data_IF_610053387834
#
_entry.id   IF_610053387834
#
_cell.length_a   1.000
_cell.length_b   1.000
_cell.length_c   1.000
_cell.angle_alpha   90.00
_cell.angle_beta   90.00
_cell.angle_gamma   90.00
#
_symmetry.space_group_name_H-M   'P 1'
#
loop_
_entity.id
_entity.type
_entity.pdbx_description
1 polymer ?
#
# COMPACT_ATOMS: atom_id res chain seq x y z
N UNK A 1 9.75 13.51 26.30
CA UNK A 1 8.57 13.45 26.40
C UNK A 1 8.55 11.62 27.56
N UNK A 2 7.42 12.08 28.52
CA UNK A 2 7.01 11.23 29.61
C UNK A 2 6.66 10.12 28.57
N UNK A 3 6.87 8.89 28.99
CA UNK A 3 6.12 7.53 28.57
C UNK A 3 4.82 7.32 28.11
N UNK A 4 3.76 7.70 29.17
CA UNK A 4 2.33 7.71 28.40
C UNK A 4 2.54 9.08 27.43
N UNK A 5 3.04 9.68 27.12
CA UNK A 5 2.93 10.57 25.80
C UNK A 5 3.12 9.81 24.70
N UNK A 6 4.36 9.65 24.90
CA UNK A 6 4.84 8.71 23.55
C UNK A 6 3.74 6.85 23.30
N UNK A 7 3.57 6.37 24.06
CA UNK A 7 2.29 5.06 24.04
C UNK A 7 1.73 6.09 23.56
N UNK A 8 0.59 6.85 23.74
CA UNK A 8 -0.67 7.49 23.22
C UNK A 8 -0.42 8.22 21.88
N UNK A 9 1.03 8.57 21.47
CA UNK A 9 1.37 8.98 20.28
C UNK A 9 1.24 7.61 18.87
N UNK A 10 2.47 6.88 19.55
CA UNK A 10 1.94 5.79 18.74
C UNK A 10 0.47 4.64 18.62
N UNK A 11 0.36 4.48 19.59
CA UNK A 11 -0.99 3.96 19.78
C UNK A 11 -2.02 5.18 18.20
N UNK A 12 -2.44 6.25 18.49
CA UNK A 12 -2.99 6.95 17.80
C UNK A 12 -2.10 7.24 15.94
N UNK A 13 -0.92 6.91 16.17
CA UNK A 13 -0.43 6.43 14.63
C UNK A 13 -0.95 4.89 14.31
N UNK A 14 -0.39 4.60 15.07
CA UNK A 14 -1.22 2.83 14.58
C UNK A 14 -2.37 2.70 14.14
N UNK A 15 -3.47 3.77 14.71
CA UNK A 15 -5.15 3.82 14.82
C UNK A 15 -5.46 4.93 13.32
N UNK A 16 -4.57 5.88 13.06
CA UNK A 16 -4.48 6.28 12.16
C UNK A 16 -4.42 5.64 10.63
N UNK A 17 -3.10 4.76 10.72
CA UNK A 17 -2.77 4.02 9.44
C UNK A 17 -4.19 3.05 9.62
N UNK A 18 -4.63 2.41 10.65
CA UNK A 18 -5.94 1.45 10.49
C UNK A 18 -7.15 2.27 9.84
N UNK A 19 -7.57 3.49 10.35
CA UNK A 19 -8.57 4.39 9.58
C UNK A 19 -8.19 4.48 8.29
N UNK A 20 -7.41 4.88 7.29
CA UNK A 20 -6.38 5.36 6.21
C UNK A 20 -6.43 3.73 5.31
N UNK A 21 -6.48 2.56 5.78
CA UNK A 21 -6.62 0.87 5.27
C UNK A 21 -8.17 0.65 5.55
N UNK A 22 -8.72 1.37 6.48
CA UNK A 22 -10.29 1.18 6.25
C UNK A 22 -10.92 1.55 5.53
N UNK A 23 -10.94 2.90 5.05
CA UNK A 23 -11.22 3.68 3.88
C UNK A 23 -10.55 3.05 2.58
N UNK A 24 -9.41 2.92 2.56
CA UNK A 24 -9.03 2.08 0.85
C UNK A 24 -9.88 0.61 0.86
N UNK A 25 -9.94 0.31 2.17
CA UNK A 25 -10.64 -1.16 2.05
C UNK A 25 -12.32 -0.85 1.81
N UNK A 26 -12.65 -0.25 2.23
CA UNK A 26 -14.31 0.09 1.81
C UNK A 26 -14.35 0.89 0.61
N UNK A 27 -13.54 1.15 -0.28
CA UNK A 27 -13.51 2.04 -1.08
C UNK A 27 -13.21 0.95 -2.49
N UNK A 28 -11.98 0.20 -2.60
CA UNK A 28 -11.36 -1.15 -3.10
C UNK A 28 -12.56 -2.16 -2.79
N UNK A 29 -13.24 -2.11 -2.29
CA UNK A 29 -14.14 -3.75 -1.87
C UNK A 29 -15.39 -3.32 -2.91
N UNK A 30 -15.65 -2.23 -2.97
CA UNK A 30 -16.93 -1.81 -4.11
C UNK A 30 -17.06 -1.07 -5.41
N UNK A 31 -15.59 -1.51 -5.92
CA UNK A 31 -15.25 -1.32 -6.79
C UNK A 31 -16.26 -2.11 -7.99
N UNK A 32 -16.81 -3.47 -7.53
CA UNK A 32 -17.86 -3.59 -8.45
C UNK A 32 -19.22 -2.81 -8.60
N UNK A 33 -19.63 -2.27 -7.22
CA UNK A 33 -20.62 -1.57 -7.02
C UNK A 33 -20.54 -0.23 -7.67
N UNK A 34 -19.57 0.51 -8.10
CA UNK A 34 -18.78 1.45 -8.82
C UNK A 34 -19.23 1.37 -9.66
N UNK A 35 -18.84 0.15 -10.60
CA UNK A 35 -18.82 0.15 -12.05
C UNK A 35 -20.42 -0.04 -12.58
N UNK A 36 -21.08 -1.35 -11.66
CA UNK A 36 -23.01 -1.20 -12.10
C UNK A 36 -23.48 0.35 -11.89
N UNK A 37 -23.21 1.28 -10.68
CA UNK A 37 -23.98 2.30 -10.64
C UNK A 37 -23.66 3.12 -11.81
N UNK A 38 -22.56 3.29 -11.79
CA UNK A 38 -22.25 4.38 -13.72
C UNK A 38 -22.31 3.73 -14.76
N UNK A 39 -22.34 2.39 -14.77
CA UNK A 39 -22.29 1.61 -16.29
C UNK A 39 -21.12 0.81 -16.90
N UNK A 40 -19.50 1.40 -15.81
CA UNK A 40 -18.30 1.89 -16.08
C UNK A 40 -17.98 -0.25 -16.80
N UNK A 41 -17.37 0.19 -17.88
CA UNK A 41 -16.53 -0.95 -17.81
C UNK A 41 -15.09 -1.26 -17.59
N UNK A 42 -14.12 -2.13 -17.86
CA UNK A 42 -12.89 -1.75 -16.94
C UNK A 42 -12.07 -0.62 -16.95
N UNK A 43 -12.06 -0.19 -18.60
CA UNK A 43 -11.11 0.40 -18.65
C UNK A 43 -11.68 2.19 -17.92
N UNK A 44 -12.47 2.13 -17.94
CA UNK A 44 -13.50 3.15 -16.90
C UNK A 44 -12.92 3.02 -15.43
N UNK A 45 -13.30 2.18 -14.96
CA UNK A 45 -12.76 1.99 -13.48
C UNK A 45 -11.40 1.91 -13.56
N UNK A 46 -10.38 1.35 -14.29
CA UNK A 46 -8.94 1.70 -14.58
C UNK A 46 -8.15 3.35 -14.77
N UNK A 47 -9.10 3.98 -15.17
CA UNK A 47 -9.04 4.99 -15.82
C UNK A 47 -9.53 6.45 -13.86
N UNK A 48 -10.91 5.84 -13.25
CA UNK A 48 -11.31 6.38 -12.14
C UNK A 48 -9.79 6.19 -10.82
N UNK A 49 -9.08 4.70 -11.18
CA UNK A 49 -8.29 4.46 -9.86
C UNK A 49 -6.97 5.17 -10.59
N UNK A 50 -6.65 5.71 -11.90
CA UNK A 50 -5.45 6.67 -11.75
C UNK A 50 -5.81 7.61 -11.42
N UNK A 51 -6.85 8.84 -11.77
CA UNK A 51 -7.71 9.86 -11.45
C UNK A 51 -7.29 10.13 -10.29
N UNK A 52 -8.07 8.93 -9.35
CA UNK A 52 -7.04 9.14 -7.83
C UNK A 52 -5.64 9.06 -7.50
N UNK A 53 -4.62 8.32 -8.11
CA UNK A 53 -3.15 8.48 -8.03
C UNK A 53 -2.97 9.49 -8.27
N UNK A 54 -3.34 9.74 -9.77
CA UNK A 54 -2.35 11.08 -9.87
C UNK A 54 -3.04 12.34 -8.57
N UNK A 55 -4.02 12.39 -8.47
CA UNK A 55 -4.33 13.41 -7.55
C UNK A 55 -3.28 13.06 -6.54
N UNK A 56 -3.26 11.79 -6.02
CA UNK A 56 -2.23 11.79 -4.36
C UNK A 56 -0.84 12.14 -4.95
N UNK A 57 -0.42 12.10 -6.07
CA UNK A 57 0.42 12.14 -6.82
C UNK A 57 1.05 14.10 -6.31
N UNK A 58 0.20 14.97 -7.21
CA UNK A 58 -0.12 15.96 -7.35
C UNK A 58 -0.24 16.72 -6.30
N UNK A 59 -0.87 16.46 -5.25
CA UNK A 59 -1.06 16.71 -3.78
C UNK A 59 0.38 16.43 -3.43
N UNK A 60 1.05 15.35 -3.15
CA UNK A 60 2.29 15.00 -2.45
C UNK A 60 3.38 15.86 -3.18
N UNK A 61 3.36 16.02 -3.95
CA UNK A 61 4.40 17.07 -4.77
C UNK A 61 4.11 18.84 -4.66
N UNK A 62 2.71 19.04 -5.19
CA UNK A 62 2.83 20.35 -4.95
C UNK A 62 2.34 20.67 -3.14
N UNK A 63 2.23 20.55 -2.07
CA UNK A 63 2.35 20.19 -0.76
C UNK A 63 3.76 20.32 0.29
N UNK A 64 4.64 19.57 -1.10
CA UNK A 64 6.10 19.40 -0.36
C UNK A 64 6.50 20.56 0.62
N UNK A 65 6.43 21.98 0.10
CA UNK A 65 6.57 22.88 0.93
C UNK A 65 5.76 23.52 1.75
N UNK A 66 4.34 23.03 1.92
CA UNK A 66 3.77 22.98 3.36
C UNK A 66 4.22 22.61 4.52
N UNK A 67 4.63 20.91 3.74
CA UNK A 67 4.84 19.86 4.74
C UNK A 67 6.34 20.44 5.27
N UNK A 68 7.03 21.07 4.54
CA UNK A 68 8.27 21.29 5.44
C UNK A 68 8.14 22.31 6.16
N UNK A 69 7.53 23.58 6.01
CA UNK A 69 7.03 24.43 7.11
C UNK A 69 6.08 24.55 7.87
N UNK A 70 5.22 23.42 7.80
CA UNK A 70 3.89 23.02 9.38
C UNK A 70 4.35 21.92 9.96
N UNK A 71 4.92 21.21 9.50
CA UNK A 71 5.55 19.85 9.37
C UNK A 71 4.23 18.81 9.28
N UNK A 72 4.87 16.98 9.05
CA UNK A 72 3.68 16.09 8.49
C UNK A 72 2.66 16.47 10.07
N UNK A 73 2.17 16.23 10.83
CA UNK A 73 1.39 16.14 12.00
C UNK A 73 0.28 17.34 11.79
N UNK A 74 0.46 18.79 11.33
CA UNK A 74 -0.21 19.49 11.01
C UNK A 74 -0.65 19.48 9.64
N UNK A 75 -0.51 19.18 8.57
CA UNK A 75 -0.79 18.70 7.42
C UNK A 75 -1.73 17.06 7.67
N UNK A 76 -1.39 15.86 8.36
CA UNK A 76 -2.13 15.01 9.00
C UNK A 76 -3.63 15.28 8.92
N UNK A 77 -3.46 16.38 10.73
CA UNK A 77 -4.90 16.66 10.99
C UNK A 77 -5.70 17.54 10.60
N UNK A 78 -5.74 17.89 9.15
CA UNK A 78 -6.40 18.14 7.91
C UNK A 78 -6.68 17.43 7.06
N UNK A 79 -5.24 16.57 6.86
CA UNK A 79 -5.21 15.60 5.57
C UNK A 79 -6.49 14.36 5.85
N UNK A 80 -6.28 14.03 6.84
CA UNK A 80 -7.51 12.22 7.63
C UNK A 80 -9.03 13.05 7.52
N UNK A 81 -9.19 13.76 7.90
CA UNK A 81 -10.79 13.66 7.87
C UNK A 81 -10.92 14.35 6.28
N UNK A 82 -10.05 14.87 5.84
CA UNK A 82 -10.67 15.42 4.31
C UNK A 82 -10.83 14.20 3.19
N UNK A 83 -9.96 13.07 3.72
CA UNK A 83 -9.55 11.93 3.11
C UNK A 83 -11.39 11.09 3.39
N UNK A 84 -11.91 11.22 4.94
CA UNK A 84 -13.20 10.71 5.08
C UNK A 84 -14.23 11.55 4.35
N UNK A 85 -14.04 12.75 4.28
CA UNK A 85 -14.93 13.57 3.35
C UNK A 85 -14.91 13.40 2.26
N UNK A 86 -14.02 13.50 1.35
CA UNK A 86 -13.98 12.87 -0.01
C UNK A 86 -14.16 11.46 -0.25
N UNK A 87 -14.11 11.19 0.22
CA UNK A 87 -14.98 9.66 -0.01
C UNK A 87 -16.19 9.59 0.39
N UNK A 88 -16.73 10.06 0.72
CA UNK A 88 -18.19 10.30 1.10
C UNK A 88 -18.61 11.24 -0.36
N UNK A 89 -18.03 11.69 -0.55
CA UNK A 89 -18.48 12.67 -1.76
C UNK A 89 -17.95 11.59 -3.26
N UNK A 90 -17.40 10.85 -3.27
CA UNK A 90 -17.25 9.61 -4.13
C UNK A 90 -18.61 8.83 -4.20
N UNK A 91 -19.11 8.57 -2.80
CA UNK A 91 -19.99 7.72 -2.71
C UNK A 91 -21.69 8.51 -3.43
N UNK A 92 -21.71 9.63 -3.06
CA UNK A 92 -22.71 10.67 -3.71
C UNK A 92 -22.68 11.41 -4.83
N UNK A 93 -21.87 10.98 -5.63
CA UNK A 93 -21.64 11.44 -6.61
C UNK A 93 -22.61 11.01 -7.72
N UNK A 94 -23.85 12.23 -8.52
CA UNK A 94 -24.78 11.98 -9.31
C UNK A 94 -24.37 11.37 -10.69
N UNK A 95 -23.04 11.79 -11.46
CA UNK A 95 -22.84 11.66 -12.70
C UNK A 95 -20.98 10.60 -12.96
N UNK A 96 -21.28 10.70 -14.11
CA UNK A 96 -19.60 10.18 -14.45
C UNK A 96 -18.56 11.51 -14.18
N UNK A 97 -18.94 12.65 -14.21
CA UNK A 97 -17.75 13.84 -14.73
C UNK A 97 -17.95 13.77 -12.95
N UNK A 98 -18.97 14.15 -12.11
CA UNK A 98 -18.36 14.70 -11.16
C UNK A 98 -17.80 13.58 -9.84
N UNK A 99 -17.99 12.14 -10.51
CA UNK A 99 -17.03 11.08 -9.34
C UNK A 99 -15.83 11.64 -10.09
N UNK A 100 -15.28 11.51 -11.26
CA UNK A 100 -13.82 11.53 -11.22
C UNK A 100 -13.44 13.11 -10.61
N UNK A 101 -13.84 14.04 -10.25
CA UNK A 101 -14.04 14.84 -9.38
C UNK A 101 -13.50 14.39 -8.22
N UNK A 102 -14.57 14.05 -7.68
CA UNK A 102 -14.93 13.53 -5.95
C UNK A 102 -13.52 12.37 -5.75
N UNK A 103 -13.05 11.35 -7.21
CA UNK A 103 -12.01 10.58 -6.89
C UNK A 103 -10.84 11.37 -6.80
N UNK A 104 -11.03 12.22 -7.77
CA UNK A 104 -9.31 13.10 -8.06
C UNK A 104 -8.97 13.67 -6.43
N UNK A 105 -9.95 14.96 -5.84
CA UNK A 105 -10.72 15.23 -4.57
C UNK A 105 -9.59 13.35 -3.70
N UNK A 106 -10.23 12.66 -3.67
CA UNK A 106 -10.03 11.45 -2.78
C UNK A 106 -8.97 11.58 -2.92
N UNK A 107 -7.89 10.83 -3.88
CA UNK A 107 -6.73 10.90 -3.92
C UNK A 107 -5.92 11.74 -3.74
N UNK A 108 -5.99 13.09 -3.76
CA UNK A 108 -5.20 14.22 -3.16
C UNK A 108 -5.33 13.92 -1.69
N UNK A 109 -6.99 14.26 -1.19
CA UNK A 109 -6.54 14.11 0.78
C UNK A 109 -5.84 12.87 0.60
N UNK A 110 -5.82 11.70 0.02
CA UNK A 110 -5.48 10.56 0.71
C UNK A 110 -4.35 10.27 0.65
N UNK A 111 -3.40 10.95 -0.31
CA UNK A 111 -1.89 11.21 -0.55
C UNK A 111 -0.93 12.13 0.18
N UNK A 112 -1.98 12.64 0.80
CA UNK A 112 -1.31 14.30 2.03
C UNK A 112 -1.72 12.94 3.20
N UNK A 113 -2.60 12.00 3.65
CA UNK A 113 -2.82 11.46 4.67
C UNK A 113 -1.85 10.33 4.61
N UNK A 114 -0.88 9.91 3.08
CA UNK A 114 0.23 8.99 3.34
C UNK A 114 1.01 9.35 3.82
N UNK A 115 1.30 10.24 3.51
CA UNK A 115 3.14 11.47 3.34
C UNK A 115 2.77 11.68 5.17
N UNK A 116 1.76 12.64 5.40
CA UNK A 116 1.27 12.52 7.14
C UNK A 116 1.69 11.79 7.86
N UNK A 117 0.84 10.60 7.65
CA UNK A 117 1.32 9.94 8.75
C UNK A 117 2.11 8.45 8.41
N UNK A 118 2.96 8.19 7.71
CA UNK A 118 4.27 7.90 7.26
C UNK A 118 5.42 8.69 8.40
N UNK A 119 5.35 10.50 7.96
CA UNK A 119 6.27 11.34 8.45
C UNK A 119 5.99 11.35 10.30
N UNK A 120 4.43 11.44 10.76
CA UNK A 120 4.44 11.06 11.91
C UNK A 120 4.70 9.59 12.76
N UNK A 121 4.55 8.62 11.57
CA UNK A 121 5.53 7.39 12.25
C UNK A 121 6.46 7.76 12.21
N UNK A 122 7.49 8.24 11.62
CA UNK A 122 9.06 8.14 11.45
C UNK A 122 9.57 8.65 12.75
N UNK A 123 8.55 10.06 13.21
CA UNK A 123 8.84 10.71 14.20
C UNK A 123 8.40 10.25 15.47
N UNK A 124 7.43 9.32 15.74
CA UNK A 124 7.48 8.77 16.80
C UNK A 124 8.49 7.32 16.84
N UNK A 125 8.58 6.85 15.84
CA UNK A 125 9.81 5.93 15.57
C UNK A 125 11.10 6.34 16.30
N UNK A 126 11.69 8.01 15.69
CA UNK A 126 12.63 8.18 16.77
C UNK A 126 12.76 8.23 18.19
N UNK A 127 11.43 8.95 18.43
CA UNK A 127 11.12 9.28 19.92
C UNK A 127 11.23 7.82 20.70
N UNK A 128 10.92 6.70 20.23
CA UNK A 128 11.02 5.48 21.06
C UNK A 128 12.31 5.04 20.96
N UNK A 129 13.43 4.64 19.76
CA UNK A 129 14.51 5.14 19.91
C UNK A 129 14.83 3.49 19.81
N UNK A 130 13.90 2.63 18.66
CA UNK A 130 13.40 1.69 18.49
C UNK A 130 12.22 1.30 16.97
N UNK A 131 12.66 0.38 16.12
CA UNK A 131 11.71 0.09 15.19
C UNK A 131 10.36 0.10 15.79
N UNK A 132 9.57 1.25 14.69
CA UNK A 132 7.72 0.67 15.42
C UNK A 132 7.06 0.81 14.22
N UNK A 133 7.85 1.28 13.07
CA UNK A 133 6.84 1.35 11.45
C UNK A 133 6.32 0.22 11.64
N UNK A 134 6.86 -1.26 11.44
CA UNK A 134 5.70 -2.39 11.32
C UNK A 134 4.57 -2.45 11.83
N UNK A 135 4.51 -2.42 12.87
CA UNK A 135 3.43 -2.35 13.84
C UNK A 135 2.22 -1.33 13.59
N UNK A 136 2.68 -0.23 12.86
CA UNK A 136 1.88 0.79 12.10
C UNK A 136 1.28 0.59 10.88
N UNK A 137 2.23 -0.09 10.08
CA UNK A 137 1.87 -0.84 8.62
C UNK A 137 0.86 -2.09 9.02
N UNK A 138 1.37 -2.77 9.84
CA UNK A 138 -0.41 -3.92 10.07
C UNK A 138 -1.39 -3.00 11.13
N UNK A 139 -1.02 -1.98 11.48
CA UNK A 139 -2.42 -1.35 11.55
C UNK A 139 -3.10 -0.91 10.29
N UNK A 140 -2.53 -0.62 9.16
CA UNK A 140 -3.15 -0.43 7.72
C UNK A 140 -3.85 -1.24 7.28
N UNK A 141 -2.76 -2.62 7.01
CA UNK A 141 -3.41 -4.01 6.95
C UNK A 141 -4.94 -4.44 7.65
N UNK A 142 -4.84 -4.29 9.00
CA UNK A 142 -5.78 -4.77 9.87
C UNK A 142 -7.15 -3.62 9.63
N UNK A 143 -6.98 -2.65 9.15
CA UNK A 143 -8.12 -1.37 8.78
C UNK A 143 -8.47 -1.63 7.39
N UNK A 144 -7.50 -2.38 6.68
CA UNK A 144 -8.43 -2.36 4.99
C UNK A 144 -8.53 -3.84 4.99
N UNK A 145 -8.50 -4.88 5.83
CA UNK A 145 -9.47 -6.10 6.54
C UNK A 145 -10.90 -5.53 6.56
N UNK A 146 -10.87 -4.30 8.04
CA UNK A 146 -12.13 -4.06 8.38
C UNK A 146 -13.19 -3.12 7.44
N UNK A 147 -11.78 -2.77 6.80
CA UNK A 147 -12.67 -1.52 5.54
C UNK A 147 -13.34 -2.81 4.49
N UNK A 148 -12.89 -3.57 3.90
CA UNK A 148 -13.42 -4.63 2.81
C UNK A 148 -13.99 -5.56 3.59
N UNK A 149 -14.17 -6.03 5.00
CA UNK A 149 -15.35 -6.60 5.68
C UNK A 149 -16.82 -5.72 5.67
N UNK A 150 -16.63 -4.85 5.84
CA UNK A 150 -17.86 -3.61 5.53
C UNK A 150 -18.08 -3.41 4.39
N UNK A 151 -17.63 -3.58 3.46
CA UNK A 151 -18.19 -3.52 1.89
C UNK A 151 -18.67 -4.88 1.48
N UNK A 152 -18.16 -6.17 2.59
CA UNK A 152 -18.65 -7.50 2.15
C UNK A 152 -20.29 -7.17 2.63
N UNK A 153 -20.20 -6.94 4.03
CA UNK A 153 -21.72 -7.01 4.53
C UNK A 153 -22.96 -6.06 4.44
N UNK A 154 -21.98 -4.66 4.10
CA UNK A 154 -23.39 -3.89 3.15
C UNK A 154 -23.19 -4.27 2.21
N UNK A 155 -22.67 -4.92 1.31
CA UNK A 155 -23.63 -5.46 -0.07
C UNK A 155 -24.58 -6.60 0.36
N UNK A 156 -23.75 -7.43 1.37
CA UNK A 156 -24.91 -8.74 2.00
C UNK A 156 -26.18 -8.23 2.14
N UNK A 157 -26.07 -7.07 3.48
CA UNK A 157 -26.99 -6.19 3.81
C UNK A 157 -28.09 -4.96 2.38
N UNK A 158 -27.91 -5.47 1.56
CA UNK A 158 -28.55 -4.43 0.43
C UNK A 158 -27.92 -3.15 0.34
N UNK A 159 -27.23 -2.65 1.02
CA UNK A 159 -26.90 -1.49 0.67
C UNK A 159 -26.15 -0.40 -0.25
N UNK A 160 -26.61 0.77 -0.74
CA UNK A 160 -25.80 0.98 -1.46
C UNK A 160 -24.53 1.10 -2.04
N UNK A 161 -23.75 1.74 -3.24
CA UNK A 161 -22.27 1.76 -3.09
C UNK A 161 -22.51 3.20 -2.26
N UNK A 162 -23.09 4.05 -2.72
CA UNK A 162 -23.27 5.42 -1.68
C UNK A 162 -23.30 5.56 -0.19
N UNK A 163 -24.38 4.45 0.21
CA UNK A 163 -24.61 4.39 1.83
C UNK A 163 -23.18 3.76 2.55
N UNK A 164 -22.86 2.76 1.53
CA UNK A 164 -21.70 1.84 2.41
C UNK A 164 -20.27 2.84 2.24
N UNK A 165 -19.50 4.07 1.05
CA UNK A 165 -19.18 4.94 1.35
C UNK A 165 -19.04 5.69 2.53
N UNK A 166 -20.59 6.40 2.67
CA UNK A 166 -20.86 7.78 3.58
C UNK A 166 -20.57 6.75 4.67
N UNK A 167 -20.84 5.91 5.21
CA UNK A 167 -20.99 4.96 6.63
C UNK A 167 -19.85 5.10 6.75
N UNK A 168 -19.02 4.53 5.70
CA UNK A 168 -17.54 4.57 6.11
C UNK A 168 -16.47 5.72 6.47
N UNK A 169 -17.23 6.68 6.10
CA UNK A 169 -16.65 8.24 5.68
C UNK A 169 -17.25 9.08 7.83
N UNK A 170 -18.48 8.57 7.71
CA UNK A 170 -18.76 8.98 9.18
C UNK A 170 -18.62 7.89 10.32
N UNK A 171 -17.70 6.72 10.36
CA UNK A 171 -17.53 5.87 11.33
C UNK A 171 -15.85 6.77 11.17
N UNK A 172 -15.36 7.05 9.96
CA UNK A 172 -14.10 7.82 10.21
C UNK A 172 -13.55 9.03 10.24
N UNK A 173 -14.64 9.94 10.10
CA UNK A 173 -14.21 11.16 10.19
C UNK A 173 -14.45 11.86 11.76
N UNK A 174 -15.06 11.40 12.71
CA UNK A 174 -14.81 11.87 14.57
C UNK A 174 -13.40 10.92 14.82
N UNK A 175 -13.44 9.73 14.18
CA UNK A 175 -11.75 9.16 14.89
C UNK A 175 -11.03 9.70 14.23
N UNK A 176 -10.91 10.25 13.01
CA UNK A 176 -9.50 11.23 12.60
C UNK A 176 -9.45 11.97 12.96
N UNK A 177 -10.42 12.94 13.69
CA UNK A 177 -10.17 14.44 13.82
C UNK A 177 -9.58 14.42 15.82
N UNK A 178 -10.49 13.23 16.69
CA UNK A 178 -9.83 12.63 17.98
C UNK A 178 -8.80 12.36 17.71
N UNK A 179 -7.96 11.42 16.88
CA UNK A 179 -6.45 10.90 17.05
C UNK A 179 -5.55 11.71 16.62
N UNK A 180 -6.21 13.09 15.61
CA UNK A 180 -5.03 14.50 15.83
C UNK A 180 -4.28 15.26 16.98
N UNK A 181 -5.10 14.85 18.13
CA UNK A 181 -4.82 15.18 19.45
C UNK A 181 -3.86 14.04 19.86
N UNK A 182 -3.45 13.29 19.24
CA UNK A 182 -2.28 12.19 19.89
C UNK A 182 -0.87 12.23 18.87
N UNK A 183 -0.73 12.85 18.05
CA UNK A 183 0.25 13.31 17.16
C UNK A 183 1.62 14.49 17.74
N UNK A 184 2.22 14.00 17.75
CA UNK A 184 3.59 14.44 18.30
C UNK A 184 4.11 15.73 17.12
N UNK A 185 4.33 16.43 17.54
CA UNK A 185 5.20 17.76 16.24
C UNK A 185 6.49 17.11 16.07
N UNK A 186 6.13 17.10 14.79
CA UNK A 186 7.67 16.56 14.00
C UNK A 186 8.22 17.78 13.75
N UNK A 187 9.32 18.38 14.21
CA UNK A 187 10.38 19.17 13.65
C UNK A 187 10.64 19.04 12.26
N UNK A 188 10.18 19.19 11.28
CA UNK A 188 10.57 19.68 9.96
C UNK A 188 11.84 19.28 9.85
N UNK A 189 12.60 17.52 9.75
CA UNK A 189 13.73 17.52 8.98
C UNK A 189 14.00 18.24 7.87
N UNK A 190 14.94 19.12 8.03
CA UNK A 190 15.62 20.14 6.55
C UNK A 190 16.27 18.61 6.04
N UNK A 191 15.56 18.43 5.03
CA UNK A 191 16.07 17.61 4.10
C UNK A 191 17.32 18.71 3.54
N UNK A 192 18.73 18.55 4.05
CA UNK A 192 19.81 18.69 4.35
C UNK A 192 20.00 18.82 2.46
N UNK A 193 20.29 19.63 2.03
CA UNK A 193 20.12 19.22 0.50
C UNK A 193 21.32 18.72 0.16
N UNK A 194 20.92 17.50 -0.22
CA UNK A 194 21.81 16.22 -0.55
C UNK A 194 21.83 16.85 -2.19
N UNK A 195 23.42 17.52 -2.53
CA UNK A 195 23.09 18.00 -3.95
C UNK A 195 22.79 16.91 -5.01
N UNK A 196 22.22 17.46 -6.19
CA UNK A 196 21.33 16.80 -7.30
C UNK A 196 22.31 16.11 -7.52
N UNK A 197 23.70 15.05 -6.95
CA UNK A 197 24.31 14.30 -7.50
C UNK A 197 23.71 12.71 -7.70
N UNK A 198 23.88 12.13 -8.89
CA UNK A 198 22.83 10.72 -9.60
C UNK A 198 23.02 9.67 -8.71
N UNK A 199 22.05 9.21 -8.43
CA UNK A 199 22.27 7.81 -7.67
C UNK A 199 22.86 6.62 -8.05
N UNK A 200 23.71 5.87 -7.61
CA UNK A 200 24.21 4.64 -8.59
C UNK A 200 23.38 4.09 -9.00
N UNK A 201 23.88 2.93 -10.38
CA UNK A 201 22.65 1.94 -11.22
C UNK A 201 21.62 1.11 -10.39
N UNK A 202 22.22 1.04 -9.49
CA UNK A 202 21.83 -0.31 -8.66
C UNK A 202 20.55 0.46 -7.44
N UNK A 203 20.42 1.49 -7.53
CA UNK A 203 19.21 2.13 -6.71
C UNK A 203 18.10 2.38 -7.60
N UNK A 204 18.25 2.58 -9.05
CA UNK A 204 17.18 2.61 -10.09
C UNK A 204 17.09 0.95 -10.74
N UNK A 205 17.79 0.15 -10.43
CA UNK A 205 16.96 -1.62 -10.94
C UNK A 205 16.53 -1.72 -9.62
N UNK A 206 16.41 -1.73 -7.87
CA UNK A 206 15.62 -1.53 -7.18
C UNK A 206 14.52 -1.64 -7.14
N UNK A 207 15.05 0.23 -7.86
CA UNK A 207 13.71 0.95 -7.96
C UNK A 207 12.49 0.49 -9.08
N UNK A 208 13.19 0.20 -10.45
CA UNK A 208 12.23 -1.10 -11.09
C UNK A 208 11.98 -2.54 -10.56
N UNK A 209 12.84 -2.78 -9.59
CA UNK A 209 11.78 -4.22 -9.28
C UNK A 209 10.64 -3.69 -7.89
N UNK A 210 10.89 -2.53 -7.35
CA UNK A 210 9.79 -2.37 -6.53
C UNK A 210 8.62 -1.49 -7.79
N UNK A 211 9.10 -1.06 -8.54
CA UNK A 211 7.25 -0.33 -9.39
C UNK A 211 7.01 -1.54 -9.96
N UNK A 212 6.97 -2.58 -10.52
CA UNK A 212 6.98 -3.89 -10.57
C UNK A 212 5.94 -4.43 -9.44
N UNK A 213 6.38 -4.84 -8.41
CA UNK A 213 6.10 -4.97 -7.58
C UNK A 213 5.00 -4.30 -6.87
N UNK A 214 4.72 -3.35 -6.93
CA UNK A 214 3.75 -1.91 -6.42
C UNK A 214 2.85 -1.92 -7.54
N UNK A 215 2.78 -2.99 -8.93
CA UNK A 215 2.06 -2.57 -10.47
C UNK A 215 1.38 -3.65 -9.51
N UNK A 216 1.62 -4.67 -9.54
CA UNK A 216 1.32 -6.15 -9.22
C UNK A 216 0.16 -6.22 -7.98
N UNK A 217 0.97 -6.02 -7.03
CA UNK A 217 0.19 -5.82 -5.60
C UNK A 217 -0.91 -4.95 -5.99
N UNK A 218 -0.45 -3.91 -6.56
CA UNK A 218 -2.10 -2.93 -6.92
C UNK A 218 -3.07 -3.77 -7.31
N UNK A 219 -2.98 -4.37 -8.58
CA UNK A 219 -3.39 -5.30 -9.65
C UNK A 219 -4.10 -6.01 -9.18
N UNK A 220 -3.40 -6.82 -7.72
CA UNK A 220 -4.49 -7.80 -7.42
C UNK A 220 -5.66 -7.44 -6.56
N UNK A 221 -5.10 -6.44 -5.85
CA UNK A 221 -6.00 -5.12 -4.62
C UNK A 221 -7.17 -4.96 -5.10
N UNK A 222 -6.93 -4.10 -6.87
CA UNK A 222 -8.16 -3.40 -6.93
C UNK A 222 -8.66 -4.37 -8.36
N UNK A 223 -8.48 -5.22 -8.68
CA UNK A 223 -8.77 -5.72 -9.80
C UNK A 223 -9.73 -7.15 -9.23
N UNK A 224 -9.01 -7.80 -8.02
CA UNK A 224 -9.46 -9.55 -7.53
C UNK A 224 -11.21 -9.53 -7.59
N UNK A 225 -11.57 -8.01 -6.91
CA UNK A 225 -12.89 -8.09 -6.45
C UNK A 225 -13.94 -8.16 -8.11
N UNK A 226 -13.34 -7.39 -8.62
CA UNK A 226 -14.12 -7.25 -10.05
C UNK A 226 -14.25 -8.64 -10.74
N UNK A 227 -13.11 -8.88 -10.75
CA UNK A 227 -12.63 -10.34 -11.40
C UNK A 227 -13.82 -11.65 -10.70
N UNK A 228 -13.76 -11.75 -9.66
CA UNK A 228 -14.73 -12.42 -9.26
C UNK A 228 -16.38 -12.12 -9.29
N UNK A 229 -16.26 -11.07 -9.60
CA UNK A 229 -17.75 -10.57 -9.61
C UNK A 229 -18.27 -10.54 -10.88
N UNK A 230 -17.63 -10.49 -12.35
CA UNK A 230 -17.44 -9.93 -13.73
C UNK A 230 -17.72 -11.27 -14.46
N UNK A 231 -16.27 -11.87 -13.88
CA UNK A 231 -16.00 -13.25 -14.60
C UNK A 231 -16.45 -14.28 -13.84
N UNK A 232 -16.48 -14.83 -12.71
CA UNK A 232 -16.89 -16.08 -12.32
C UNK A 232 -18.53 -15.74 -11.49
N UNK A 233 -19.10 -14.65 -11.77
CA UNK A 233 -20.79 -14.76 -11.52
C UNK A 233 -20.25 -14.45 -10.25
N UNK A 234 -20.04 -14.15 -9.10
CA UNK A 234 -19.90 -13.81 -7.62
C UNK A 234 -20.89 -12.77 -7.53
N UNK A 235 -21.56 -12.74 -6.25
CA UNK A 235 -22.65 -11.37 -5.75
C UNK A 235 -21.57 -11.31 -5.44
N UNK A 236 -21.75 -9.08 -5.02
CA UNK A 236 -20.87 -8.09 -4.81
C UNK A 236 -20.47 -8.17 -3.40
N UNK A 237 -21.38 -9.58 -2.57
CA UNK A 237 -20.48 -9.71 -0.92
C UNK A 237 -19.76 -10.60 -0.89
N UNK A 238 -19.83 -11.27 -2.09
CA UNK A 238 -18.50 -12.26 -2.25
C UNK A 238 -17.49 -11.86 -2.79
N UNK A 239 -17.32 -11.26 -3.71
CA UNK A 239 -16.56 -10.15 -4.66
C UNK A 239 -15.98 -9.29 -3.37
N UNK A 240 -16.69 -8.58 -2.55
CA UNK A 240 -15.78 -7.66 -1.67
C UNK A 240 -15.21 -8.13 -0.88
N UNK A 241 -15.01 -9.75 -0.72
CA UNK A 241 -14.00 -10.63 0.50
C UNK A 241 -12.76 -10.92 -0.07
N UNK A 242 -12.13 -10.91 -1.30
CA UNK A 242 -10.84 -10.64 -1.96
C UNK A 242 -9.75 -9.94 -1.67
N UNK A 243 -10.34 -8.58 -1.49
CA UNK A 243 -9.04 -7.66 -0.50
C UNK A 243 -8.97 -7.95 0.28
N UNK A 244 -10.04 -7.97 1.32
CA UNK A 244 -9.48 -8.39 2.63
C UNK A 244 -9.13 -9.89 3.17
N UNK A 245 -9.27 -10.42 2.57
CA UNK A 245 -8.67 -12.34 2.10
C UNK A 245 -6.96 -12.28 1.56
N UNK A 246 -7.07 -11.22 0.70
CA UNK A 246 -5.45 -10.82 0.38
C UNK A 246 -4.89 -10.26 1.40
N UNK A 247 -5.18 -9.12 2.15
CA UNK A 247 -4.51 -8.25 2.84
C UNK A 247 -4.60 -8.88 4.16
N UNK A 248 -5.40 -9.58 4.58
CA UNK A 248 -5.09 -11.02 5.94
C UNK A 248 -4.03 -11.64 5.67
N UNK A 249 -4.15 -12.48 4.30
CA UNK A 249 -2.88 -13.37 4.00
C UNK A 249 -1.36 -12.47 3.74
N UNK A 250 -1.46 -11.11 3.25
CA UNK A 250 -0.16 -10.18 3.35
C UNK A 250 0.22 -10.16 4.80
N UNK A 251 -0.96 -10.20 5.69
CA UNK A 251 -0.20 -9.15 7.12
C UNK A 251 -0.15 -10.64 7.97
N UNK A 252 -0.31 -12.27 7.90
CA UNK A 252 0.02 -13.20 8.16
C UNK A 252 1.61 -13.76 7.63
N UNK A 253 1.66 -13.08 6.44
CA UNK A 253 2.58 -13.64 5.78
C UNK A 253 4.24 -12.21 6.44
N UNK A 254 3.93 -11.14 6.54
CA UNK A 254 5.09 -10.18 6.82
C UNK A 254 5.26 -10.48 8.25
N UNK A 255 4.46 -11.20 9.18
CA UNK A 255 4.54 -11.14 10.74
C UNK A 255 5.91 -12.51 10.76
N UNK A 256 5.87 -13.43 9.92
CA UNK A 256 7.10 -14.11 9.76
C UNK A 256 7.97 -13.91 8.64
N UNK A 257 7.90 -12.90 8.11
CA UNK A 257 8.63 -12.50 7.00
C UNK A 257 10.17 -12.04 7.43
N UNK A 258 10.63 -11.71 8.19
CA UNK A 258 11.49 -11.22 8.60
C UNK A 258 12.54 -12.51 9.15
N UNK A 259 11.63 -13.08 9.56
CA UNK A 259 12.52 -14.76 9.59
C UNK A 259 12.76 -15.68 8.41
N UNK A 260 11.85 -15.29 7.65
CA UNK A 260 12.32 -16.02 6.56
C UNK A 260 12.83 -16.06 5.44
N UNK A 261 13.44 -14.30 5.72
CA UNK A 261 14.54 -13.47 4.79
C UNK A 261 15.56 -14.07 5.77
N UNK A 262 15.73 -13.85 6.85
CA UNK A 262 16.74 -14.32 7.87
C UNK A 262 17.31 -15.86 7.30
N UNK A 263 16.76 -16.71 7.31
CA UNK A 263 17.12 -18.04 6.60
C UNK A 263 17.23 -18.15 4.86
N UNK A 264 16.88 -17.79 4.38
CA UNK A 264 16.88 -17.55 2.56
C UNK A 264 17.92 -16.90 2.20
N UNK A 265 18.27 -15.67 3.03
CA UNK A 265 18.32 -14.77 2.02
C UNK A 265 17.65 -13.88 0.98
N UNK A 266 17.97 -12.98 1.13
CA UNK A 266 17.30 -11.25 0.43
C UNK A 266 16.69 -12.08 -1.64
N UNK A 267 18.13 -12.98 -2.13
CA UNK A 267 17.51 -13.49 -2.86
C UNK A 267 16.55 -14.90 -3.43
N UNK A 268 16.86 -15.48 -2.58
CA UNK A 268 15.81 -16.75 -2.77
C UNK A 268 14.38 -16.54 -2.45
N UNK A 269 14.45 -15.32 -1.01
CA UNK A 269 13.24 -15.29 -0.76
C UNK A 269 12.40 -14.47 -1.89
N UNK A 270 13.14 -13.23 -2.60
CA UNK A 270 12.10 -12.79 -3.82
C UNK A 270 12.05 -13.85 -4.90
N UNK A 271 12.93 -14.42 -5.09
CA UNK A 271 12.66 -15.73 -6.58
C UNK A 271 11.20 -16.35 -5.70
N UNK A 272 11.59 -16.82 -4.27
CA UNK A 272 9.97 -17.90 -4.05
C UNK A 272 8.77 -16.73 -3.67
N UNK A 273 9.00 -15.62 -3.41
CA UNK A 273 8.04 -15.10 -3.37
C UNK A 273 7.55 -14.76 -5.07
N UNK A 274 8.51 -14.25 -5.94
CA UNK A 274 8.03 -13.90 -7.47
C UNK A 274 7.30 -15.74 -8.29
N UNK A 275 7.88 -16.28 -7.83
CA UNK A 275 7.23 -17.55 -8.05
C UNK A 275 6.03 -18.12 -7.80
N UNK A 276 6.24 -18.37 -6.02
CA UNK A 276 4.79 -18.17 -5.41
C UNK A 276 3.70 -17.21 -5.76
N UNK A 277 3.75 -16.51 -5.69
CA UNK A 277 2.63 -15.05 -6.01
C UNK A 277 2.44 -15.66 -8.42
N UNK A 278 3.29 -15.87 -8.77
CA UNK A 278 3.00 -16.43 -10.24
C UNK A 278 2.32 -17.63 -10.39
N UNK A 279 2.39 -18.93 -9.94
CA UNK A 279 1.71 -19.58 -9.19
C UNK A 279 0.05 -19.57 -8.82
N UNK A 280 0.32 -18.98 -7.72
CA UNK A 280 -1.11 -18.29 -6.75
C UNK A 280 -1.89 -17.42 -7.74
N UNK A 281 -1.48 -16.66 -8.55
CA UNK A 281 -2.23 -15.69 -9.46
C UNK A 281 -2.83 -16.28 -10.54
N UNK A 282 -1.61 -17.26 -11.06
CA UNK A 282 -2.17 -18.28 -12.15
C UNK A 282 -3.35 -18.98 -11.73
N UNK A 283 -3.73 -19.84 -10.18
CA UNK A 283 -4.28 -20.45 -9.93
C UNK A 283 -6.04 -19.60 -9.93
N UNK A 284 -6.09 -17.95 -9.55
CA UNK A 284 -6.83 -17.65 -9.30
C UNK A 284 -7.43 -16.79 -10.82
N UNK A 285 -6.53 -16.73 -11.70
CA UNK A 285 -6.59 -16.29 -13.11
C UNK A 285 -7.65 -17.38 -14.11
N UNK A 286 -7.07 -18.71 -13.79
CA UNK A 286 -7.43 -19.57 -14.74
C UNK A 286 -8.74 -20.43 -13.51
N UNK A 287 -9.09 -19.95 -12.30
CA UNK A 287 -10.17 -20.70 -11.44
C UNK A 287 -11.71 -20.77 -12.62
N UNK A 288 -12.23 -22.19 -12.43
CA UNK A 288 -13.02 -22.61 -12.41
C UNK A 288 -14.13 -22.23 -12.01
N UNK A 289 -13.94 -21.88 -10.44
CA UNK A 289 -14.82 -20.93 -9.77
C UNK A 289 -14.59 -20.28 -8.87
N UNK A 290 -15.32 -19.18 -7.92
CA UNK A 290 -14.65 -18.40 -6.91
C UNK A 290 -14.14 -19.12 -5.93
N UNK A 291 -14.46 -19.85 -4.93
CA UNK A 291 -13.60 -20.53 -4.26
C UNK A 291 -11.88 -20.72 -4.18
N UNK A 292 -11.81 -21.37 -5.60
CA UNK A 292 -10.57 -21.42 -6.51
C UNK A 292 -9.74 -20.29 -6.05
N UNK A 293 -10.87 -19.32 -6.63
CA UNK A 293 -10.06 -17.44 -7.08
C UNK A 293 -9.84 -17.15 -5.68
N UNK A 294 -10.25 -17.14 -4.93
CA UNK A 294 -10.50 -16.73 -3.63
C UNK A 294 -8.98 -17.16 -3.07
N UNK A 295 -9.19 -18.65 -2.63
CA UNK A 295 -7.61 -19.13 -2.42
C UNK A 295 -6.44 -18.76 -2.95
N UNK A 296 -6.24 -18.69 -4.23
CA UNK A 296 -5.41 -17.76 -5.11
C UNK A 296 -5.36 -16.69 -4.66
N UNK A 297 -6.30 -15.43 -4.69
CA UNK A 297 -6.02 -14.48 -4.32
C UNK A 297 -5.23 -14.36 -2.45
N UNK A 298 -5.54 -15.30 -1.83
CA UNK A 298 -5.20 -15.06 -0.68
C UNK A 298 -3.49 -15.81 -0.09
N UNK A 299 -3.58 -16.59 -1.41
CA UNK A 299 -1.88 -17.63 -1.64
C UNK A 299 -1.53 -16.48 -2.07
N UNK A 300 -1.72 -15.60 -3.07
CA UNK A 300 -0.69 -14.40 -3.69
C UNK A 300 -0.50 -13.55 -2.37
N UNK A 301 -1.29 -12.40 -1.90
CA UNK A 301 -1.19 -12.35 -0.31
C UNK A 301 -0.07 -12.73 -0.07
N UNK A 302 -0.18 -13.76 0.45
CA UNK A 302 0.97 -14.97 0.96
C UNK A 302 2.47 -14.63 0.65
N UNK A 303 2.32 -15.38 -0.36
CA UNK A 303 3.65 -14.80 -1.36
C UNK A 303 4.45 -13.64 -1.80
N UNK A 304 3.53 -12.47 -2.35
CA UNK A 304 4.05 -11.22 -2.19
C UNK A 304 4.58 -10.52 -1.28
N UNK A 305 3.76 -10.63 -0.13
CA UNK A 305 4.03 -9.78 1.34
C UNK A 305 5.39 -9.26 1.38
N UNK A 306 6.41 -9.80 1.09
CA UNK A 306 7.59 -9.39 1.71
C UNK A 306 8.75 -8.78 0.29
N UNK A 307 7.91 -8.47 -0.51
CA UNK A 307 8.56 -8.15 -1.94
C UNK A 307 9.22 -6.39 -1.71
N UNK A 308 8.31 -5.64 -1.42
CA UNK A 308 8.15 -3.85 -1.17
C UNK A 308 8.70 -4.00 -0.21
N UNK A 309 8.70 -4.56 1.18
CA UNK A 309 9.71 -4.13 2.11
C UNK A 309 10.96 -4.79 2.38
N UNK A 310 11.23 -5.55 1.53
CA UNK A 310 12.22 -6.15 1.03
C UNK A 310 13.25 -5.03 0.45
N UNK A 311 12.62 -4.49 -0.85
CA UNK A 311 13.25 -3.61 -1.90
C UNK A 311 13.57 -2.00 -1.00
N UNK A 312 12.75 -1.94 -0.18
CA UNK A 312 12.69 -0.79 0.26
C UNK A 312 13.98 -0.84 1.14
N UNK A 313 14.14 -2.06 2.19
CA UNK A 313 15.38 -2.20 2.92
C UNK A 313 16.77 -2.40 2.22
N UNK A 314 16.59 -3.02 1.08
CA UNK A 314 17.45 -2.86 0.36
C UNK A 314 17.85 -1.61 -0.06
N UNK A 315 16.87 -0.75 -0.08
CA UNK A 315 17.96 0.88 -0.96
C UNK A 315 18.13 1.28 0.05
N UNK A 316 17.85 1.15 1.69
CA UNK A 316 18.41 1.73 2.79
C UNK A 316 19.87 1.02 3.00
N UNK A 317 20.23 0.38 2.60
CA UNK A 317 21.46 -0.02 2.70
C UNK A 317 22.77 -0.02 1.65
N UNK A 318 22.18 0.42 0.27
CA UNK A 318 23.24 -0.03 -0.86
C UNK A 318 24.11 1.26 -0.72
N UNK A 319 23.58 2.77 -0.19
CA UNK A 319 24.23 3.42 -0.53
C UNK A 319 24.48 4.48 0.76
N UNK A 320 25.71 3.68 1.41
CA UNK A 320 25.95 4.59 2.46
C UNK A 320 26.18 5.76 2.72
N UNK A 321 25.62 6.73 3.87
CA UNK A 321 25.82 7.88 3.85
C UNK A 321 24.53 8.67 2.95
N UNK A 322 23.83 8.23 1.88
CA UNK A 322 22.81 8.39 1.03
C UNK A 322 21.36 7.62 0.96
N UNK A 323 21.28 6.85 2.23
CA UNK A 323 20.12 5.86 2.39
C UNK A 323 18.65 6.80 2.43
N UNK A 324 18.45 7.79 2.65
CA UNK A 324 17.13 8.31 2.53
C UNK A 324 16.70 8.90 1.22
N UNK A 325 18.12 9.44 0.28
CA UNK A 325 17.75 9.84 -1.04
C UNK A 325 17.22 7.94 -2.07
N UNK A 326 17.93 7.17 -1.19
CA UNK A 326 17.82 5.91 -2.18
C UNK A 326 16.30 5.53 -2.16
N UNK A 327 15.85 5.14 -0.47
CA UNK A 327 14.48 5.33 -0.29
C UNK A 327 13.51 5.23 -0.92
N UNK A 328 13.95 7.13 -1.09
CA UNK A 328 12.59 7.74 -1.39
C UNK A 328 12.50 7.78 -3.30
N UNK A 329 14.26 7.40 -3.61
CA UNK A 329 13.80 7.09 -4.73
C UNK A 329 13.45 5.46 -5.75
N UNK A 330 13.63 5.02 -4.35
CA UNK A 330 13.03 3.46 -4.40
C UNK A 330 11.47 3.57 -4.70
N UNK A 331 10.67 4.56 -3.75
CA UNK A 331 9.37 4.51 -2.95
C UNK A 331 8.47 5.20 -4.30
N UNK A 332 9.05 6.39 -5.44
CA UNK A 332 8.63 7.41 -6.04
C UNK A 332 8.43 6.37 -7.36
N UNK A 333 9.47 5.51 -7.61
CA UNK A 333 9.21 4.53 -8.72
C UNK A 333 8.20 3.66 -8.17
N UNK A 334 7.96 2.88 -6.85
CA UNK A 334 6.91 2.42 -6.55
C UNK A 334 5.47 3.08 -6.89
N UNK A 335 5.17 3.94 -6.39
CA UNK A 335 4.28 4.62 -6.23
C UNK A 335 4.05 5.02 -7.65
N UNK A 336 4.99 5.31 -8.89
CA UNK A 336 4.29 5.48 -10.33
C UNK A 336 4.23 3.89 -10.56
N UNK A 337 4.44 2.76 -10.31
CA UNK A 337 3.71 1.22 -10.52
C UNK A 337 1.99 1.18 -9.83
N UNK A 338 2.13 1.31 -9.19
CA UNK A 338 0.93 1.67 -8.42
C UNK A 338 -0.17 2.19 -9.03
N UNK A 339 0.45 3.63 -9.97
CA UNK A 339 -0.57 4.76 -10.38
C UNK A 339 -0.61 4.02 -11.88
N UNK A 340 0.26 2.99 -12.65
CA UNK A 340 0.27 3.08 -13.86
C UNK A 340 -0.68 1.69 -13.94
N UNK A 341 -0.64 0.36 -12.81
CA UNK A 341 -1.14 -0.73 -12.70
C UNK A 341 -2.69 -0.64 -13.40
N UNK A 342 -3.47 0.19 -12.29
CA UNK A 342 -4.96 0.04 -13.04
C UNK A 342 -5.51 0.04 -14.21
N UNK A 343 -4.22 1.26 -14.94
CA UNK A 343 -3.93 1.69 -16.52
C UNK A 343 -4.28 0.60 -16.99
N UNK A 344 -3.40 0.19 -17.37
CA UNK A 344 -2.59 -0.90 -17.92
C UNK A 344 -3.72 -2.07 -17.95
N UNK A 345 -4.30 -2.99 -17.04
CA UNK A 345 -4.76 -3.33 -16.58
C UNK A 345 -6.20 -3.21 -16.97
N UNK A 346 -7.11 -2.22 -16.98
CA UNK A 346 -8.21 -2.14 -17.14
C UNK A 346 -7.92 -2.15 -18.65
N UNK A 347 -7.29 -1.35 -18.93
CA UNK A 347 -7.41 -1.00 -20.91
C UNK A 347 -7.31 -2.74 -21.58
N UNK A 348 -6.11 -3.47 -20.39
CA UNK A 348 -6.01 -4.97 -21.01
C UNK A 348 -6.83 -6.00 -21.19
N UNK A 349 -7.81 -5.40 -19.98
CA UNK A 349 -9.30 -6.28 -19.39
C UNK A 349 -10.27 -6.25 -20.46
N UNK A 350 -10.40 -4.34 -21.06
CA UNK A 350 -11.30 -3.91 -21.70
C UNK A 350 -11.08 -4.60 -22.99
N UNK A 351 -10.17 -4.33 -23.90
CA UNK A 351 -9.28 -5.55 -24.99
C UNK A 351 -9.77 -7.11 -25.38
N UNK A 352 -9.81 -7.14 -24.17
CA UNK A 352 -10.04 -8.94 -23.92
C UNK A 352 -10.50 -9.17 -22.77
N UNK A 353 -10.02 -9.66 -21.75
CA UNK A 353 -10.69 -9.99 -20.74
C UNK A 353 -10.25 -9.72 -19.15
N UNK A 354 -10.57 -9.74 -18.53
CA UNK A 354 -9.77 -9.64 -16.77
C UNK A 354 -9.02 -10.41 -16.42
N UNK A 355 -9.16 -11.74 -17.05
CA UNK A 355 -8.34 -13.09 -17.02
C UNK A 355 -7.02 -12.91 -17.48
N UNK A 356 -7.24 -11.79 -18.46
CA UNK A 356 -5.82 -11.80 -19.20
C UNK A 356 -4.80 -10.83 -18.62
N UNK A 357 -5.98 -9.65 -18.32
CA UNK A 357 -5.51 -8.57 -17.38
C UNK A 357 -4.67 -9.03 -16.10
N UNK A 358 -5.14 -10.06 -15.29
CA UNK A 358 -4.55 -11.17 -14.22
C UNK A 358 -3.43 -11.56 -14.62
N UNK A 359 -3.28 -12.01 -15.72
CA UNK A 359 -2.31 -12.82 -16.71
C UNK A 359 -1.04 -11.93 -16.51
N UNK A 360 -1.29 -10.33 -16.85
CA UNK A 360 0.09 -9.35 -16.94
C UNK A 360 0.54 -9.49 -15.22
N UNK A 361 -0.29 -9.58 -14.38
CA UNK A 361 0.44 -9.43 -12.94
C UNK A 361 1.21 -11.51 -12.60
N UNK A 362 1.26 -12.54 -13.60
CA UNK A 362 1.80 -13.44 -13.45
C UNK A 362 3.19 -12.99 -14.13
N UNK A 363 3.23 -12.26 -15.38
CA UNK A 363 4.19 -11.91 -16.06
C UNK A 363 5.62 -11.12 -14.89
N UNK A 364 4.78 -9.98 -14.26
CA UNK A 364 5.23 -9.14 -13.12
C UNK A 364 5.90 -9.95 -12.04
N UNK A 365 5.42 -10.88 -11.72
CA UNK A 365 5.56 -12.00 -10.71
C UNK A 365 6.78 -12.60 -11.20
N UNK A 366 6.69 -13.18 -12.06
CA UNK A 366 7.98 -14.28 -12.91
C UNK A 366 8.92 -12.51 -13.12
N UNK A 367 8.85 -11.70 -13.75
CA UNK A 367 9.49 -10.79 -13.79
C UNK A 367 10.83 -10.52 -12.31
N UNK A 368 9.73 -10.26 -10.98
CA UNK A 368 10.64 -9.71 -9.81
C UNK A 368 11.17 -11.33 -9.85
N UNK A 369 10.78 -12.72 -9.99
CA UNK A 369 11.86 -13.72 -9.29
C UNK A 369 13.01 -14.06 -10.47
N UNK A 370 12.81 -13.57 -11.81
CA UNK A 370 14.23 -13.41 -12.65
C UNK A 370 14.59 -12.56 -12.08
N UNK A 371 14.31 -10.87 -11.55
CA UNK A 371 14.94 -10.04 -11.47
C UNK A 371 16.07 -9.99 -9.77
N UNK A 372 15.50 -11.27 -9.24
CA UNK A 372 16.12 -11.00 -7.31
C UNK A 372 17.36 -11.60 -7.99
N UNK A 373 17.97 -12.20 -8.93
CA UNK A 373 19.75 -12.43 -8.96
C UNK A 373 20.61 -11.01 -9.28
N UNK A 374 19.75 -9.87 -9.59
CA UNK A 374 20.71 -9.11 -9.31
C UNK A 374 20.51 -7.83 -8.44
N UNK A 375 19.88 -8.33 -7.67
CA UNK A 375 19.63 -7.75 -6.32
C UNK A 375 21.26 -7.80 -5.42
N UNK A 376 21.45 -7.29 -5.10
CA UNK A 376 22.99 -7.64 -4.02
C UNK A 376 22.76 -8.23 -3.32
N UNK A 377 23.78 -9.80 -2.57
CA UNK A 377 23.30 -10.72 -2.09
C UNK A 377 23.93 -9.82 -0.56
N UNK A 378 23.91 -8.67 -0.12
CA UNK A 378 23.79 -8.94 1.46
C UNK A 378 23.15 -9.85 2.88
N UNK A 379 23.89 -10.29 3.42
CA UNK A 379 23.72 -10.94 4.76
C UNK A 379 23.38 -9.64 5.17
N UNK A 380 21.91 -9.74 5.86
CA UNK A 380 22.25 -8.39 6.86
C UNK A 380 22.65 -9.77 7.99
N UNK A 381 23.81 -8.87 8.66
CA UNK A 381 24.20 -9.01 9.83
C UNK A 381 23.34 -8.03 10.91
N UNK A 382 22.70 -9.40 11.93
CA UNK A 382 21.52 -8.18 12.99
C UNK A 382 23.22 -8.04 13.92
N UNK A 383 23.23 -6.57 13.83
CA UNK A 383 24.24 -6.22 14.90
C UNK A 383 24.47 -6.88 16.37
N UNK A 384 24.90 -8.10 16.84
CA UNK A 384 24.45 -8.37 18.03
C UNK A 384 24.55 -7.39 19.33
N UNK A 385 23.23 -7.43 20.02
CA UNK A 385 23.38 -6.82 21.14
C UNK A 385 24.49 -6.67 22.08
N UNK A 386 25.12 -5.70 22.48
CA UNK A 386 26.03 -4.66 23.00
C UNK A 386 26.01 -5.87 24.79
N UNK A 387 26.64 -7.11 24.78
CA UNK A 387 27.12 -7.36 26.13
C UNK A 387 28.18 -6.81 26.30
N UNK A 388 28.25 -6.31 27.36
CA UNK A 388 29.49 -5.94 28.28
C UNK A 388 30.37 -4.62 27.26
N UNK A 389 29.94 -4.07 27.15
CA UNK A 389 31.19 -2.45 26.68
C UNK A 389 32.25 -2.15 26.13
N UNK A 390 32.24 -3.16 24.95
CA UNK A 390 33.77 -3.13 23.97
C UNK A 390 33.15 -3.75 22.79
N UNK A 391 33.68 -2.59 21.59
CA UNK A 391 33.33 -2.67 20.18
C UNK A 391 34.63 -3.19 19.55
N UNK A 392 34.29 -4.78 19.50
CA UNK A 392 35.13 -5.61 18.26
C UNK A 392 35.14 -4.86 16.75
N UNK A 393 35.94 -4.52 16.36
CA UNK A 393 35.80 -3.91 14.95
C UNK A 393 35.57 -5.43 13.85
N UNK A 394 34.12 -5.43 13.12
CA UNK A 394 33.71 -5.85 12.26
C UNK A 394 34.81 -6.10 11.16
N UNK A 395 35.59 -6.65 11.27
CA UNK A 395 36.45 -7.29 9.89
C UNK A 395 35.51 -7.58 8.18
N UNK A 396 35.36 -6.57 7.46
CA UNK A 396 35.30 -6.80 6.48
C UNK A 396 35.74 -8.47 5.59
N UNK A 397 34.96 -9.07 5.23
CA UNK A 397 35.67 -10.48 4.38
C UNK A 397 35.49 -9.49 3.01
N UNK A 398 35.93 -10.10 2.30
CA UNK A 398 36.19 -9.55 0.77
C UNK A 398 34.92 -10.24 0.07
#
# INVERSE_FOLDING_TARGET
>A
MTSRVLVRARLGTVLTFALAGMLCGVWVSRTPALADKFGMGEGDVGMAILVWGIGAIIAMQGLRGVMARLGGSAVLKVAAPLTAVSLALVGLAPTRPLLFVAVALFGMAFGLTDIGMNAQGSAVERSYGRPVMNGMHAGWCAGGIFGGLIGSFSASAGLSFADTLVGGAIIALPLTVILGRTYIRDTASASTGGGRTRLPLVVYLIGALAFVAFMMEGTIADWSGLFLNRELGASQSVAALAYPLFEAAMLAGRLVGDRVRARLGTRRMLTYAGLGTAAAVSIAALAPATPFALVGFGLAGLAVCTVIPTTISVAGTIVPGRSAAAVGQVGAMGYGGLVLGPVVIGFLADAASLRVGLGLAVVLALLIAASARFVPARRLMFVAKERDGELEPVRLAA
#
